data_IF_521700957941
#
_entry.id   IF_521700957941
#
_cell.length_a   1.000
_cell.length_b   1.000
_cell.length_c   1.000
_cell.angle_alpha   90.00
_cell.angle_beta   90.00
_cell.angle_gamma   90.00
#
_symmetry.space_group_name_H-M   'P 1'
#
loop_
_entity.id
_entity.type
_entity.pdbx_description
1 polymer ?
#
# COMPACT_ATOMS: atom_id res chain seq x y z
N UNK A 1 5.50 16.91 12.95
CA UNK A 1 4.02 16.12 12.88
C UNK A 1 3.98 14.93 13.67
N UNK A 2 3.27 15.38 14.15
CA UNK A 2 2.78 14.54 15.88
C UNK A 2 2.54 12.71 15.44
N UNK A 3 3.31 12.18 16.11
CA UNK A 3 2.77 10.26 15.74
C UNK A 3 1.59 10.21 15.47
N UNK A 4 0.91 10.87 16.38
CA UNK A 4 -0.43 10.95 16.27
C UNK A 4 -1.60 11.15 14.99
N UNK A 5 -1.26 12.38 14.12
CA UNK A 5 -1.16 12.84 12.93
C UNK A 5 -0.99 11.81 11.52
N UNK A 6 -0.07 11.35 12.13
CA UNK A 6 0.57 9.72 10.94
C UNK A 6 -0.04 8.89 10.53
N UNK A 7 -1.13 8.48 11.92
CA UNK A 7 -1.95 7.10 11.87
C UNK A 7 -3.63 7.55 11.54
N UNK A 8 -3.69 8.45 12.09
CA UNK A 8 -4.85 9.25 11.29
C UNK A 8 -4.87 9.32 9.49
N UNK A 9 -4.22 10.20 9.47
CA UNK A 9 -3.90 9.89 7.83
C UNK A 9 -3.74 8.74 7.25
N UNK A 10 -2.74 8.20 7.76
CA UNK A 10 -2.48 6.56 7.08
C UNK A 10 -3.81 5.59 7.35
N UNK A 11 -4.59 5.47 7.98
CA UNK A 11 -6.28 5.24 8.35
C UNK A 11 -7.02 5.99 7.06
N UNK A 12 -7.10 7.22 6.58
CA UNK A 12 -7.50 7.70 5.78
C UNK A 12 -7.17 7.35 4.15
N UNK A 13 -5.89 7.11 4.23
CA UNK A 13 -5.27 6.79 2.95
C UNK A 13 -5.26 5.28 3.07
N UNK A 14 -5.44 4.38 3.86
CA UNK A 14 -5.73 2.81 3.96
C UNK A 14 -7.47 2.71 3.52
N UNK A 15 -8.30 3.36 3.44
CA UNK A 15 -9.93 3.58 3.13
C UNK A 15 -9.98 3.86 1.77
N UNK A 16 -8.89 5.04 1.11
CA UNK A 16 -8.82 5.61 -0.06
C UNK A 16 -8.68 4.29 -0.84
N UNK A 17 -7.19 4.01 -0.40
CA UNK A 17 -6.51 2.97 -1.19
C UNK A 17 -7.87 1.53 -1.62
N UNK A 18 -8.65 1.29 -0.79
CA UNK A 18 -9.57 0.14 -1.12
C UNK A 18 -10.90 0.58 -1.87
N UNK A 19 -10.90 1.95 -1.86
CA UNK A 19 -11.70 2.25 -2.55
C UNK A 19 -11.37 2.47 -3.96
N UNK A 20 -10.15 3.14 -4.34
CA UNK A 20 -9.31 2.69 -5.79
C UNK A 20 -9.22 1.34 -6.37
N UNK A 21 -8.92 0.36 -5.55
CA UNK A 21 -8.88 -0.56 -5.54
C UNK A 21 -10.06 -1.35 -6.34
N UNK A 22 -11.04 -1.02 -5.46
CA UNK A 22 -12.71 -1.40 -5.87
C UNK A 22 -13.16 -0.68 -7.13
N UNK A 23 -12.73 0.69 -7.50
CA UNK A 23 -13.19 1.12 -9.02
C UNK A 23 -12.44 0.85 -10.26
N UNK A 24 -11.13 -0.07 -9.46
CA UNK A 24 -10.50 -0.87 -10.50
C UNK A 24 -10.67 -1.89 -10.73
N UNK A 25 -11.61 -2.82 -10.05
CA UNK A 25 -11.96 -3.78 -9.92
C UNK A 25 -11.05 -4.65 -9.71
N UNK A 26 -10.28 -4.53 -8.47
CA UNK A 26 -9.02 -5.31 -8.10
C UNK A 26 -9.21 -5.16 -6.92
N UNK A 27 -10.47 -5.84 -6.27
CA UNK A 27 -10.79 -6.23 -4.87
C UNK A 27 -11.40 -7.40 -5.06
N UNK A 28 -11.24 -8.65 -4.12
CA UNK A 28 -12.10 -10.00 -4.71
C UNK A 28 -12.78 -9.91 -3.32
N UNK A 29 -13.84 -10.86 -3.57
CA UNK A 29 -14.84 -10.90 -2.13
C UNK A 29 -14.27 -12.16 -1.37
N UNK A 30 -13.50 -13.08 -2.05
CA UNK A 30 -12.90 -14.28 -1.53
C UNK A 30 -11.68 -14.38 -1.36
N UNK A 31 -11.06 -14.68 -0.03
CA UNK A 31 -9.46 -14.44 0.18
C UNK A 31 -8.84 -15.25 -0.56
N UNK A 32 -7.94 -15.44 -0.58
CA UNK A 32 -7.08 -16.23 -1.48
C UNK A 32 -6.66 -17.63 0.06
N UNK A 33 -5.61 -18.49 -0.66
CA UNK A 33 -5.61 -19.74 0.14
C UNK A 33 -5.07 -19.67 0.90
N UNK A 34 -5.25 -20.15 2.42
CA UNK A 34 -4.09 -20.10 3.41
C UNK A 34 -2.46 -20.25 3.25
N UNK A 35 -2.35 -20.99 2.02
CA UNK A 35 -1.04 -21.30 1.69
C UNK A 35 -0.45 -20.26 0.88
N UNK A 36 -1.24 -19.46 0.15
CA UNK A 36 -0.80 -18.23 -0.94
C UNK A 36 -0.75 -16.96 0.20
N UNK A 37 -1.30 -17.07 1.19
CA UNK A 37 -1.22 -15.54 2.08
C UNK A 37 -0.05 -16.07 2.88
N UNK A 38 0.99 -17.03 2.98
CA UNK A 38 2.04 -17.37 3.51
C UNK A 38 3.02 -17.64 3.29
N UNK A 39 2.97 -16.87 2.02
CA UNK A 39 4.50 -16.70 0.92
C UNK A 39 5.91 -15.85 1.82
N UNK A 40 6.61 -16.29 1.76
CA UNK A 40 7.57 -15.73 2.59
C UNK A 40 8.57 -14.97 1.36
N UNK A 41 7.78 -14.92 0.21
CA UNK A 41 8.56 -13.68 -0.99
C UNK A 41 8.49 -12.76 -0.69
N UNK A 42 9.17 -11.47 -0.96
CA UNK A 42 8.71 -10.12 -0.97
C UNK A 42 7.30 -9.86 -2.09
N UNK A 43 6.36 -9.46 -1.85
CA UNK A 43 5.13 -8.87 -2.15
C UNK A 43 4.30 -10.22 -1.93
N UNK A 44 4.80 -11.22 -1.82
CA UNK A 44 3.72 -12.78 -2.35
C UNK A 44 4.02 -13.08 -3.65
N UNK A 45 5.03 -12.81 -4.45
CA UNK A 45 4.61 -12.50 -5.82
C UNK A 45 4.62 -13.53 -6.72
N UNK A 46 5.01 -14.77 -5.92
CA UNK A 46 5.32 -16.10 -6.75
C UNK A 46 3.53 -16.48 -5.97
N UNK A 47 2.50 -16.24 -5.13
CA UNK A 47 1.35 -16.73 -4.79
C UNK A 47 0.02 -15.58 -4.90
N UNK A 48 0.61 -14.72 -4.91
CA UNK A 48 -0.77 -13.61 -5.29
C UNK A 48 -0.58 -12.28 -6.57
N UNK A 49 -1.76 -12.24 -6.97
CA UNK A 49 -1.47 -10.89 -7.56
C UNK A 49 -0.99 -9.55 -6.83
N UNK A 50 -0.17 -8.84 -7.65
CA UNK A 50 -0.21 -7.65 -6.22
C UNK A 50 -1.20 -6.82 -5.89
N UNK A 51 -2.01 -6.62 -6.11
CA UNK A 51 -3.54 -6.11 -5.93
C UNK A 51 -3.93 -6.90 -4.65
N UNK A 52 -4.06 -8.48 -4.39
CA UNK A 52 -4.50 -9.19 -3.31
C UNK A 52 -3.33 -9.52 -2.54
N UNK A 53 -2.16 -9.19 -2.53
CA UNK A 53 -0.97 -8.52 -1.54
C UNK A 53 -1.22 -7.07 -1.08
N UNK A 54 -1.66 -6.25 -2.05
CA UNK A 54 -2.13 -5.10 -0.90
C UNK A 54 -3.81 -5.17 -0.17
N UNK A 55 -4.37 -6.09 -0.72
CA UNK A 55 -5.60 -5.67 -0.32
C UNK A 55 -5.55 -7.37 0.97
N UNK A 56 -5.23 -8.30 1.27
CA UNK A 56 -5.51 -9.40 1.97
C UNK A 56 -3.80 -9.27 3.33
N UNK A 57 -3.08 -8.40 2.75
CA UNK A 57 -1.91 -8.76 3.51
C UNK A 57 -1.35 -7.11 4.42
N UNK A 58 -1.30 -6.25 2.81
CA UNK A 58 -0.59 -4.78 3.31
C UNK A 58 -2.05 -3.83 3.92
N UNK A 59 -2.79 -4.01 3.89
CA UNK A 59 -4.08 -3.04 4.42
C UNK A 59 -4.51 -3.64 6.08
N UNK A 60 -4.80 -4.73 5.91
CA UNK A 60 -4.67 -5.71 7.08
C UNK A 60 -3.45 -5.40 8.27
N UNK A 61 -2.60 -5.58 7.74
CA UNK A 61 -1.53 -5.30 8.82
C UNK A 61 -0.95 -4.02 9.40
N UNK A 62 -1.54 -3.24 8.53
CA UNK A 62 -1.64 -1.75 8.57
C UNK A 62 -2.77 -1.19 9.68
N UNK A 63 -3.79 -1.80 9.17
CA UNK A 63 -4.43 -1.13 10.10
C UNK A 63 -4.58 -2.10 11.17
N UNK A 64 -4.24 -3.15 11.54
CA UNK A 64 -3.77 -3.84 13.14
C UNK A 64 -2.65 -3.32 13.59
N UNK A 65 -1.82 -2.57 12.95
CA UNK A 65 -0.65 -1.91 13.63
C UNK A 65 -0.98 -0.56 14.02
N UNK A 66 -1.93 0.09 13.36
CA UNK A 66 -2.64 1.63 13.61
C UNK A 66 -3.59 1.26 14.95
N UNK A 67 -4.39 0.41 14.99
CA UNK A 67 -5.61 -0.28 16.08
C UNK A 67 -4.99 -0.52 17.81
N UNK A 68 -4.20 -1.58 17.39
CA UNK A 68 -3.03 -1.84 18.70
C UNK A 68 -2.21 -0.65 18.97
N UNK A 69 -1.97 0.51 18.28
CA UNK A 69 -1.40 1.16 18.40
C UNK A 69 0.46 0.36 18.26
N UNK A 70 0.28 -0.66 17.81
CA UNK A 70 2.02 -0.92 17.81
C UNK A 70 3.09 0.10 16.72
N UNK A 71 4.36 0.01 16.83
CA UNK A 71 4.84 0.67 15.96
C UNK A 71 4.53 0.53 14.72
N UNK A 72 4.93 1.69 13.94
CA UNK A 72 4.35 1.34 12.61
C UNK A 72 6.15 1.12 12.09
N UNK A 73 5.90 0.90 10.65
CA UNK A 73 7.16 0.91 10.09
C UNK A 73 7.92 1.81 9.78
N UNK A 74 9.04 1.71 9.87
CA UNK A 74 10.13 3.21 9.56
C UNK A 74 10.38 3.59 8.10
N UNK A 75 10.04 3.16 6.91
CA UNK A 75 10.14 3.21 5.53
C UNK A 75 8.81 2.36 4.90
N UNK A 76 8.62 3.05 3.92
CA UNK A 76 7.64 1.62 2.99
C UNK A 76 8.01 2.50 1.50
N UNK A 77 8.26 1.86 0.93
CA UNK A 77 8.17 1.75 -0.85
C UNK A 77 7.75 0.73 -1.82
N UNK A 78 5.95 0.86 -1.63
CA UNK A 78 5.25 0.06 -2.37
C UNK A 78 4.95 0.18 -3.77
N UNK A 79 4.71 1.86 -3.99
CA UNK A 79 4.45 2.61 -4.90
C UNK A 79 5.49 2.02 -6.44
N UNK A 80 6.35 1.56 -5.93
CA UNK A 80 7.39 1.37 -7.36
C UNK A 80 7.01 0.34 -7.89
N UNK A 81 6.62 -0.79 -6.80
CA UNK A 81 6.44 -2.22 -7.13
C UNK A 81 5.14 -1.92 -7.80
N UNK A 82 4.07 -1.14 -7.78
CA UNK A 82 2.81 -1.01 -8.27
C UNK A 82 3.03 -0.48 -10.04
N UNK A 83 3.92 0.25 -10.22
CA UNK A 83 4.48 0.65 -11.34
C UNK A 83 4.50 -0.09 -11.88
N UNK A 84 5.81 -1.14 -11.54
CA UNK A 84 6.08 -2.16 -12.18
C UNK A 84 4.68 -3.49 -12.62
N UNK A 85 4.52 -3.72 -11.76
CA UNK A 85 3.20 -4.59 -11.73
C UNK A 85 2.18 -3.91 -12.95
N UNK A 86 1.51 -2.96 -12.91
CA UNK A 86 0.53 -2.23 -13.55
C UNK A 86 1.62 -1.25 -14.86
N UNK A 87 2.10 -1.34 -15.02
CA UNK A 87 3.04 -0.84 -16.51
C UNK A 87 2.35 -1.18 -18.00
N UNK A 88 1.67 -2.18 -18.28
CA UNK A 88 0.57 -2.15 -19.18
C UNK A 88 -0.85 -1.67 -19.00
N UNK A 89 -1.39 -1.14 -17.53
CA UNK A 89 -2.39 -1.01 -17.40
C UNK A 89 -2.30 0.32 -16.44
N UNK A 90 -1.71 1.25 -16.69
CA UNK A 90 -1.59 2.79 -15.64
C UNK A 90 -2.63 3.86 -16.13
N UNK A 91 -3.21 3.40 -16.87
CA UNK A 91 -4.89 4.12 -16.97
C UNK A 91 -5.83 3.76 -16.03
N UNK A 92 -5.96 2.42 -15.70
CA UNK A 92 -6.99 2.21 -14.97
C UNK A 92 -6.26 1.93 -13.31
N UNK A 93 -4.95 2.16 -12.96
CA UNK A 93 -4.34 1.87 -11.76
C UNK A 93 -3.88 3.60 -11.50
N UNK A 94 -3.97 4.48 -12.03
CA UNK A 94 -3.21 5.57 -11.63
C UNK A 94 -3.40 6.07 -10.41
N UNK A 95 -5.16 5.67 -9.83
CA UNK A 95 -5.73 6.38 -8.87
C UNK A 95 -5.15 5.60 -7.34
N UNK A 96 -4.63 4.12 -7.78
CA UNK A 96 -4.38 2.93 -6.91
C UNK A 96 -3.16 3.47 -6.74
N UNK A 97 -2.06 3.94 -7.48
CA UNK A 97 -0.55 4.12 -7.69
C UNK A 97 -0.58 5.15 -6.58
N UNK A 98 -0.82 6.51 -6.86
CA UNK A 98 -1.48 7.86 -6.01
C UNK A 98 -1.69 7.70 -4.65
N UNK A 99 -2.32 6.89 -4.39
CA UNK A 99 -2.71 6.41 -3.05
C UNK A 99 -1.07 5.97 -2.54
N UNK A 100 -0.78 5.18 -3.31
CA UNK A 100 0.27 4.19 -2.53
C UNK A 100 1.45 5.13 -2.57
N UNK A 101 1.75 6.47 -3.73
CA UNK A 101 2.64 7.13 -3.09
C UNK A 101 2.64 7.94 -2.10
N UNK A 102 0.93 8.12 -1.45
CA UNK A 102 0.91 9.49 -0.53
C UNK A 102 0.94 8.26 0.78
N UNK A 103 0.98 7.09 0.79
CA UNK A 103 1.03 6.46 1.78
C UNK A 103 2.91 5.72 1.86
N UNK A 104 3.98 5.85 1.33
CA UNK A 104 4.94 5.73 1.06
C UNK A 104 5.57 7.30 1.38
N UNK A 105 4.89 8.01 1.56
CA UNK A 105 5.60 9.44 1.61
C UNK A 105 5.45 9.44 3.20
N UNK A 106 4.19 9.02 3.86
CA UNK A 106 4.24 9.22 5.34
C UNK A 106 5.62 8.60 6.20
N UNK A 107 6.13 7.52 5.54
CA UNK A 107 7.08 6.68 6.43
C UNK A 107 8.57 6.74 5.43
N UNK A 108 8.98 7.73 4.44
CA UNK A 108 9.63 8.09 3.71
C UNK A 108 10.11 9.64 3.82
N UNK A 109 11.33 10.11 4.74
CA UNK A 109 11.71 11.07 4.98
C UNK A 109 12.24 12.36 3.64
N UNK A 110 11.22 13.23 3.78
CA UNK A 110 11.36 15.04 3.79
C UNK A 110 12.41 14.86 1.58
N UNK A 111 10.99 15.38 1.34
CA UNK A 111 11.99 16.54 0.09
C UNK A 111 12.81 17.11 0.69
N UNK A 112 13.82 17.38 0.99
CA UNK A 112 14.61 18.45 1.02
C UNK A 112 15.95 18.56 -0.19
N UNK A 113 16.03 19.17 -1.08
CA UNK A 113 16.87 19.31 -1.69
C UNK A 113 17.21 18.77 -3.22
N UNK A 114 16.83 18.62 -4.03
CA UNK A 114 17.07 19.48 -5.35
C UNK A 114 16.69 21.18 -5.97
N UNK A 115 17.11 22.11 -5.24
CA UNK A 115 17.63 23.31 -5.97
C UNK A 115 18.42 23.07 -6.77
N UNK A 116 18.75 22.53 -8.09
CA UNK A 116 19.95 23.34 -9.09
C UNK A 116 19.30 24.32 -9.53
N UNK A 117 19.78 24.82 -9.54
CA UNK A 117 20.13 25.91 -10.31
C UNK A 117 21.28 26.93 -9.27
#
# INVERSE_FOLDING_TARGET
>A
MHRSDVRVQLKDLLWALREELQQADMWDAEAPSAKALKSTQPFAYDTLEFYQWLQFIFIPTLKEQIDKKKPLPSRLEVSPMAEESWRGNLRKTRQVILVLRKIDALFGTSATGKRQQ
#
